data_IF_984979367417
#
_entry.id   IF_984979367417
#
_cell.length_a   1.000
_cell.length_b   1.000
_cell.length_c   1.000
_cell.angle_alpha   90.00
_cell.angle_beta   90.00
_cell.angle_gamma   90.00
#
_symmetry.space_group_name_H-M   'P 1'
#
loop_
_entity.id
_entity.type
_entity.pdbx_description
1 polymer ?
#
# COMPACT_ATOMS: atom_id res chain seq x y z
N UNK A 1 -13.82 -4.18 -17.18
CA UNK A 1 -12.47 -4.03 -16.56
C UNK A 1 -13.30 -4.64 -15.17
N UNK A 2 -12.46 -5.43 -14.64
CA UNK A 2 -13.13 -6.79 -13.40
C UNK A 2 -12.09 -4.87 -12.33
N UNK A 3 -13.31 -4.61 -11.66
CA UNK A 3 -12.93 -3.77 -9.99
C UNK A 3 -11.51 -4.10 -9.53
N UNK A 4 -11.52 -5.38 -9.74
CA UNK A 4 -9.79 -6.16 -9.59
C UNK A 4 -8.65 -5.23 -9.71
N UNK A 5 -8.76 -4.65 -10.99
CA UNK A 5 -7.18 -4.09 -11.57
C UNK A 5 -7.02 -2.64 -11.22
N UNK A 6 -8.10 -1.98 -10.85
CA UNK A 6 -7.78 -0.65 -10.47
C UNK A 6 -7.36 -0.74 -9.28
N UNK A 7 -7.62 -1.79 -8.35
CA UNK A 7 -7.28 -1.93 -6.79
C UNK A 7 -6.05 -2.46 -6.84
N UNK A 8 -5.81 -3.39 -7.51
CA UNK A 8 -4.64 -4.48 -7.75
C UNK A 8 -3.77 -3.17 -7.98
N UNK A 9 -3.37 -2.27 -9.08
CA UNK A 9 -2.47 -1.24 -9.17
C UNK A 9 -2.15 -0.49 -8.21
N UNK A 10 -2.75 0.17 -7.35
CA UNK A 10 -2.89 0.89 -6.44
C UNK A 10 -2.67 0.09 -4.92
N UNK A 11 -3.13 -0.81 -4.98
CA UNK A 11 -3.11 -2.11 -3.53
C UNK A 11 -1.12 -2.25 -3.98
N UNK A 12 -0.77 -2.69 -4.86
CA UNK A 12 0.40 -2.96 -5.11
C UNK A 12 1.25 -2.26 -5.25
N UNK A 13 0.97 -1.01 -5.62
CA UNK A 13 1.93 0.16 -5.53
C UNK A 13 2.41 0.62 -3.69
N UNK A 14 1.47 0.59 -3.14
CA UNK A 14 0.84 0.75 -1.66
C UNK A 14 1.74 -0.57 -1.23
N UNK A 15 1.69 -1.60 -1.65
CA UNK A 15 2.33 -2.81 -1.17
C UNK A 15 4.23 -3.17 -1.61
N UNK A 16 3.90 -2.40 -2.01
CA UNK A 16 6.10 -2.24 -2.91
C UNK A 16 6.27 -1.11 -1.92
N UNK A 17 5.84 -0.44 -1.81
CA UNK A 17 6.09 1.28 -0.46
C UNK A 17 6.48 0.43 0.78
N UNK A 18 5.41 0.00 1.25
CA UNK A 18 5.04 -0.43 2.47
C UNK A 18 6.53 -1.88 2.50
N UNK A 19 6.98 -2.74 1.67
CA UNK A 19 7.94 -3.51 1.41
C UNK A 19 9.46 -3.18 1.74
N UNK A 20 9.28 -2.46 1.04
CA UNK A 20 10.74 -1.44 0.93
C UNK A 20 10.81 -0.33 2.45
N UNK A 21 9.98 0.17 2.61
CA UNK A 21 10.26 0.75 4.14
C UNK A 21 10.53 -0.09 5.09
N UNK A 22 9.89 -1.32 5.36
CA UNK A 22 9.90 -2.35 6.30
C UNK A 22 11.16 -2.76 6.25
N UNK A 23 11.89 -3.11 5.03
CA UNK A 23 12.93 -3.79 4.70
C UNK A 23 14.21 -2.83 5.15
N UNK A 24 14.08 -1.57 4.88
CA UNK A 24 14.83 -0.62 5.17
C UNK A 24 14.98 -0.52 7.02
N UNK A 25 13.88 -0.35 7.45
CA UNK A 25 13.72 -0.68 8.91
C UNK A 25 14.58 -1.30 9.62
N UNK A 26 14.10 -2.82 9.36
CA UNK A 26 13.95 -4.26 9.82
C UNK A 26 15.73 -4.52 9.31
N UNK A 27 16.31 -3.91 8.19
CA UNK A 27 17.39 -4.34 7.83
C UNK A 27 17.64 -5.46 7.36
N UNK A 28 16.91 -6.08 6.66
CA UNK A 28 16.63 -7.46 6.47
C UNK A 28 15.42 -8.15 6.36
N UNK A 29 14.91 -9.17 5.80
CA UNK A 29 13.48 -9.37 4.99
C UNK A 29 12.54 -9.13 5.86
N UNK A 30 11.55 -8.03 5.70
CA UNK A 30 10.52 -7.69 6.42
C UNK A 30 9.66 -8.74 6.81
N UNK A 31 9.24 -7.94 8.31
CA UNK A 31 7.92 -9.29 8.25
C UNK A 31 6.64 -8.64 7.70
N UNK A 32 6.40 -10.36 7.25
CA UNK A 32 5.06 -9.94 6.55
C UNK A 32 3.70 -9.26 7.14
N UNK A 33 2.98 -9.80 8.53
CA UNK A 33 2.16 -8.88 9.05
C UNK A 33 2.46 -7.41 9.12
N UNK A 34 3.91 -6.83 9.45
CA UNK A 34 4.41 -5.80 9.53
C UNK A 34 3.69 -4.94 7.83
N UNK A 35 4.55 -5.91 7.13
CA UNK A 35 4.50 -5.06 5.52
C UNK A 35 2.62 -4.81 5.32
N UNK A 36 1.83 -5.89 5.59
CA UNK A 36 0.84 -6.14 5.17
C UNK A 36 -0.14 -4.81 5.92
N UNK A 37 0.24 -4.66 7.35
CA UNK A 37 -0.78 -3.32 7.92
C UNK A 37 -0.22 -2.27 7.36
N UNK A 38 1.12 -2.11 7.25
CA UNK A 38 1.31 -0.65 6.19
C UNK A 38 1.04 -0.28 4.93
N UNK A 39 1.00 -1.87 4.31
CA UNK A 39 0.24 -1.47 2.80
C UNK A 39 -1.22 -0.88 2.85
N UNK A 40 -2.12 -1.36 4.01
CA UNK A 40 -3.59 -1.41 4.25
C UNK A 40 -3.28 0.66 4.68
N UNK A 41 -2.73 1.07 5.53
CA UNK A 41 -2.46 2.02 5.77
C UNK A 41 -2.16 3.00 4.58
N UNK A 42 -1.35 2.78 3.70
CA UNK A 42 -0.97 3.77 2.65
C UNK A 42 -1.97 3.92 1.30
N UNK A 43 -2.69 2.53 1.40
CA UNK A 43 -3.94 2.37 0.19
C UNK A 43 -5.16 3.19 0.84
N UNK A 44 -5.34 3.26 2.32
CA UNK A 44 -6.67 3.84 2.79
C UNK A 44 -6.07 5.53 2.72
N UNK A 45 -5.19 6.05 2.63
CA UNK A 45 -4.43 7.29 2.58
C UNK A 45 -4.65 7.62 1.33
N UNK A 46 -4.25 7.15 0.22
CA UNK A 46 -4.44 7.42 -0.92
C UNK A 46 -5.62 7.57 -1.60
N UNK A 47 -6.78 6.28 -0.96
CA UNK A 47 -7.77 6.26 -1.12
C UNK A 47 -8.62 7.35 -0.92
N UNK A 48 -8.31 8.04 0.40
CA UNK A 48 -8.65 9.66 1.08
C UNK A 48 -8.56 10.53 0.37
N UNK A 49 -7.05 10.46 -0.09
CA UNK A 49 -6.66 11.80 -1.22
C UNK A 49 -7.31 11.76 -2.52
N UNK A 50 -7.31 10.04 -3.06
CA UNK A 50 -8.20 9.94 -4.57
C UNK A 50 -9.60 10.79 -4.32
N UNK A 51 -10.58 10.63 -3.13
CA UNK A 51 -11.78 11.02 -3.17
C UNK A 51 -12.34 12.03 -2.60
N UNK A 52 -10.84 13.03 -2.00
CA UNK A 52 -11.23 14.82 -1.59
C UNK A 52 -10.55 15.06 -2.66
N UNK A 53 -10.08 14.66 -3.81
CA UNK A 53 -9.72 15.16 -4.91
C UNK A 53 -10.28 15.07 -6.08
N UNK A 54 -11.67 14.05 -5.70
CA UNK A 54 -12.85 14.08 -6.80
C UNK A 54 -14.19 14.90 -6.46
N UNK A 55 -13.82 15.90 -5.27
CA UNK A 55 -15.07 16.96 -4.74
C UNK A 55 -15.12 18.34 -5.42
#
# INVERSE_FOLDING_TARGET
>A
MRDDDFWDDLFLGCAFAAFVDQAAIEGGPPDQEATRRRAYAYYEEELAARNHRNR
#
